data_IF_096965093314
#
_entry.id   IF_096965093314
#
_cell.length_a   1.000
_cell.length_b   1.000
_cell.length_c   1.000
_cell.angle_alpha   90.00
_cell.angle_beta   90.00
_cell.angle_gamma   90.00
#
_symmetry.space_group_name_H-M   'P 1'
#
loop_
_entity.id
_entity.type
_entity.pdbx_description
1 polymer ?
#
# COMPACT_ATOMS: atom_id res chain seq x y z
N UNK A 1 1.74 -8.83 5.18
CA UNK A 1 2.54 -9.49 5.93
C UNK A 1 1.92 -11.16 6.20
N UNK A 2 2.30 -11.84 6.60
CA UNK A 2 1.27 -13.30 6.76
C UNK A 2 1.85 -13.77 8.35
N UNK A 3 0.84 -13.90 9.07
CA UNK A 3 0.81 -13.70 10.62
C UNK A 3 0.70 -15.26 11.10
N UNK A 4 1.18 -15.79 11.94
CA UNK A 4 0.48 -16.97 12.46
C UNK A 4 -0.36 -17.10 12.96
N UNK A 5 -1.56 -17.89 13.52
CA UNK A 5 -2.35 -17.59 14.20
C UNK A 5 -2.42 -17.58 16.04
N UNK A 6 -1.00 -17.42 16.70
CA UNK A 6 -0.89 -17.35 18.10
C UNK A 6 -0.20 -15.46 17.39
N UNK A 7 0.28 -15.21 16.31
CA UNK A 7 0.49 -13.73 16.43
C UNK A 7 -0.65 -13.32 16.87
N UNK A 8 -1.81 -13.68 15.33
CA UNK A 8 -3.00 -13.33 15.15
C UNK A 8 -3.94 -12.90 16.66
N UNK A 9 -3.66 -14.54 17.22
CA UNK A 9 -4.77 -14.09 18.90
C UNK A 9 -3.88 -12.94 19.66
N UNK A 10 -2.49 -12.57 19.52
CA UNK A 10 -1.63 -11.73 20.12
C UNK A 10 -1.89 -10.40 20.47
N UNK A 11 -2.36 -9.99 18.69
CA UNK A 11 -2.83 -8.95 17.97
C UNK A 11 -4.24 -8.62 18.98
N UNK A 12 -5.07 -9.40 18.77
CA UNK A 12 -6.74 -9.48 19.22
C UNK A 12 -6.90 -9.31 20.26
N UNK A 13 -6.08 -9.98 21.61
CA UNK A 13 -5.89 -9.68 23.16
C UNK A 13 -5.55 -8.46 23.53
N UNK A 14 -4.48 -8.12 22.90
CA UNK A 14 -4.08 -6.68 22.80
C UNK A 14 -5.12 -6.04 22.96
N UNK A 15 -5.67 -5.77 21.68
CA UNK A 15 -6.38 -4.62 21.75
C UNK A 15 -8.03 -4.96 22.70
N UNK A 16 -8.70 -5.74 23.15
CA UNK A 16 -9.31 -5.52 24.01
C UNK A 16 -8.94 -4.93 25.61
N UNK A 17 -7.61 -5.55 25.83
CA UNK A 17 -6.72 -4.46 26.82
C UNK A 17 -6.67 -3.28 26.71
N UNK A 18 -6.31 -2.29 25.04
CA UNK A 18 -6.58 -1.43 25.19
C UNK A 18 -7.83 -0.48 24.59
N UNK A 19 -8.72 -0.85 23.98
CA UNK A 19 -9.32 -0.39 23.52
C UNK A 19 -10.90 -0.99 23.43
N UNK A 20 -11.36 -1.93 24.22
CA UNK A 20 -12.89 -3.09 24.68
C UNK A 20 -13.87 -2.82 23.33
N UNK A 21 -14.64 -1.20 23.71
CA UNK A 21 -15.13 -1.11 22.56
C UNK A 21 -14.84 -1.26 21.31
N UNK A 22 -13.71 -1.36 20.81
CA UNK A 22 -13.80 -1.95 19.56
C UNK A 22 -13.42 -3.56 19.06
N UNK A 23 -13.89 -4.22 19.93
CA UNK A 23 -13.91 -5.71 19.87
C UNK A 23 -15.14 -6.32 19.57
N UNK A 24 -15.53 -5.79 18.26
CA UNK A 24 -17.08 -6.13 17.81
C UNK A 24 -16.36 -7.44 17.26
N UNK A 25 -17.27 -8.32 16.21
CA UNK A 25 -17.67 -9.32 15.65
C UNK A 25 -16.85 -9.10 14.17
N UNK A 26 -16.58 -7.78 13.90
CA UNK A 26 -16.29 -7.69 12.40
C UNK A 26 -14.50 -6.98 13.07
N UNK A 27 -14.32 -7.01 14.00
CA UNK A 27 -13.08 -6.66 14.13
C UNK A 27 -12.50 -7.95 14.41
N UNK A 28 -12.53 -9.28 15.17
CA UNK A 28 -12.39 -10.47 15.25
C UNK A 28 -12.67 -10.71 13.85
N UNK A 29 -13.52 -10.88 13.20
CA UNK A 29 -13.22 -11.80 11.78
C UNK A 29 -12.14 -11.20 11.24
N UNK A 30 -12.33 -10.20 11.15
CA UNK A 30 -10.77 -8.87 10.54
C UNK A 30 -9.76 -9.35 10.63
N UNK A 31 -9.17 -9.83 11.93
CA UNK A 31 -8.26 -9.85 12.55
C UNK A 31 -7.86 -11.44 12.83
N UNK A 32 -8.97 -12.50 13.10
CA UNK A 32 -8.76 -13.77 13.71
C UNK A 32 -9.50 -15.00 12.62
N UNK A 33 -10.39 -14.64 11.65
CA UNK A 33 -11.03 -15.58 11.06
C UNK A 33 -10.92 -15.42 9.35
N UNK A 34 -10.78 -14.17 9.16
CA UNK A 34 -10.74 -13.50 7.47
C UNK A 34 -11.63 -13.56 6.84
N UNK A 35 -12.12 -13.35 5.56
CA UNK A 35 -12.91 -13.61 4.56
C UNK A 35 -12.82 -14.41 3.73
N UNK A 36 -14.05 -15.41 3.30
CA UNK A 36 -13.79 -16.40 2.87
C UNK A 36 -13.23 -17.46 2.30
N UNK A 37 -12.82 -17.91 4.04
CA UNK A 37 -11.51 -18.45 3.91
C UNK A 37 -10.11 -17.74 3.99
N UNK A 38 -10.17 -16.93 3.66
CA UNK A 38 -8.77 -15.96 3.36
C UNK A 38 -8.31 -15.03 4.19
N UNK A 39 -7.10 -15.55 5.26
CA UNK A 39 -6.98 -14.87 5.74
C UNK A 39 -6.27 -13.16 5.70
N UNK A 40 -6.86 -12.04 6.57
CA UNK A 40 -6.84 -10.42 5.37
C UNK A 40 -5.17 -10.48 6.39
N UNK A 41 -4.06 -9.78 5.13
CA UNK A 41 -2.63 -9.87 5.45
C UNK A 41 -2.26 -8.35 6.61
N UNK A 42 -1.16 -8.50 7.36
CA UNK A 42 -0.82 -7.38 8.75
C UNK A 42 -0.41 -6.40 7.50
N UNK A 43 -0.42 -4.76 7.67
CA UNK A 43 0.25 -4.36 6.87
C UNK A 43 0.87 -3.30 7.83
N UNK A 44 2.48 -3.10 6.98
CA UNK A 44 3.40 -2.73 7.99
C UNK A 44 3.01 -1.00 8.09
N UNK A 45 2.98 -0.76 9.29
CA UNK A 45 2.39 0.86 9.83
C UNK A 45 3.36 1.69 10.79
N UNK A 46 3.65 3.14 10.35
CA UNK A 46 4.68 3.83 11.18
C UNK A 46 4.11 3.45 12.73
N UNK A 47 5.01 3.31 13.41
CA UNK A 47 4.79 3.44 15.28
C UNK A 47 4.31 4.89 15.77
N UNK A 48 2.92 5.12 15.71
CA UNK A 48 2.80 6.21 16.44
C UNK A 48 2.60 6.22 18.29
N UNK A 49 3.76 6.97 19.13
CA UNK A 49 3.92 7.00 20.03
C UNK A 49 5.07 5.65 20.47
N UNK A 50 4.78 5.24 21.32
CA UNK A 50 5.32 4.40 21.88
C UNK A 50 5.87 2.79 21.42
N UNK A 51 7.15 3.06 20.66
CA UNK A 51 7.32 1.03 20.27
C UNK A 51 7.75 0.37 21.26
N UNK A 52 7.03 -0.66 21.20
CA UNK A 52 6.95 -2.26 21.67
C UNK A 52 7.96 -2.93 21.35
N UNK A 53 9.28 -2.95 22.33
CA UNK A 53 10.35 -3.84 22.09
C UNK A 53 9.99 -5.63 21.46
N UNK A 54 10.30 -5.63 20.14
CA UNK A 54 9.91 -6.94 20.11
C UNK A 54 8.64 -7.03 18.99
N UNK A 55 7.80 -6.00 19.52
CA UNK A 55 6.61 -5.75 18.23
C UNK A 55 6.69 -5.13 17.08
N UNK A 56 5.63 -5.10 15.83
CA UNK A 56 5.42 -4.93 14.73
C UNK A 56 4.34 -4.04 14.84
N UNK A 57 4.50 -2.91 14.45
CA UNK A 57 3.06 -2.52 14.53
C UNK A 57 2.28 -2.51 13.08
N UNK A 58 1.48 -2.76 13.12
CA UNK A 58 0.85 -3.59 11.84
C UNK A 58 -1.14 -2.72 11.74
N UNK A 59 -1.50 -3.06 10.43
CA UNK A 59 -2.62 -2.71 10.40
C UNK A 59 -3.48 -3.35 10.02
N UNK A 60 -4.90 -4.11 10.12
CA UNK A 60 -5.60 -4.76 9.24
C UNK A 60 -6.78 -3.89 8.97
N UNK A 61 -7.01 -4.54 7.14
CA UNK A 61 -8.00 -3.51 6.75
C UNK A 61 -9.00 -4.55 5.97
N UNK A 62 -10.02 -4.27 6.29
CA UNK A 62 -11.24 -4.93 5.88
C UNK A 62 -11.75 -5.08 4.29
N UNK A 63 -11.26 -5.72 3.47
CA UNK A 63 -11.93 -5.52 2.11
C UNK A 63 -13.25 -4.74 1.61
N UNK A 64 -14.08 -5.10 2.81
CA UNK A 64 -15.83 -4.09 2.40
C UNK A 64 -15.33 -3.15 3.80
N UNK A 65 -16.48 -1.90 3.07
CA UNK A 65 -16.94 -0.97 3.52
C UNK A 65 -17.95 -0.89 4.57
N UNK A 66 -18.13 -0.20 5.37
CA UNK A 66 -18.95 -0.42 6.56
C UNK A 66 -19.81 1.14 6.57
N UNK A 67 -21.05 1.33 6.99
CA UNK A 67 -21.87 2.40 7.61
C UNK A 67 -22.26 3.43 6.89
N UNK A 68 -23.22 3.90 7.37
CA UNK A 68 -23.66 5.11 6.55
C UNK A 68 -21.99 6.25 5.64
N UNK A 69 -21.28 6.06 6.05
CA UNK A 69 -20.21 6.99 5.37
C UNK A 69 -19.04 5.78 4.26
N UNK A 70 -19.27 4.86 3.91
CA UNK A 70 -18.70 4.03 3.29
C UNK A 70 -17.01 3.90 3.39
N UNK A 71 -16.20 3.84 5.22
CA UNK A 71 -15.42 3.87 4.97
C UNK A 71 -14.86 2.61 5.65
N UNK A 72 -13.70 1.98 5.33
CA UNK A 72 -12.92 0.65 5.95
C UNK A 72 -12.96 0.33 7.36
N UNK A 73 -13.05 -0.28 7.86
CA UNK A 73 -12.22 -0.89 8.84
C UNK A 73 -11.43 -1.14 9.10
N UNK A 74 -10.47 0.10 9.77
CA UNK A 74 -9.15 -0.42 9.81
C UNK A 74 -8.51 -0.11 10.95
N UNK A 75 -7.84 -1.55 11.79
CA UNK A 75 -7.83 -1.72 13.19
C UNK A 75 -5.94 -1.83 13.28
N UNK A 76 -5.59 -0.66 13.93
CA UNK A 76 -4.30 -0.62 14.39
C UNK A 76 -3.59 -1.98 15.44
N UNK A 77 -3.04 -2.36 15.06
CA UNK A 77 -2.43 -3.55 15.66
C UNK A 77 -0.99 -3.63 15.93
N UNK A 78 -0.16 -4.20 17.35
CA UNK A 78 1.22 -4.89 17.60
C UNK A 78 1.41 -6.30 17.09
N UNK A 79 2.04 -6.93 16.34
CA UNK A 79 2.23 -8.34 16.42
C UNK A 79 3.68 -8.34 16.96
N UNK A 80 4.04 -9.80 17.72
CA UNK A 80 5.36 -10.46 17.55
C UNK A 80 6.22 -10.48 16.84
N UNK A 81 7.01 -9.84 16.71
CA UNK A 81 8.07 -10.18 15.48
C UNK A 81 8.33 -11.27 15.12
N UNK A 82 8.68 -12.40 15.88
CA UNK A 82 8.60 -13.63 15.62
C UNK A 82 7.04 -14.33 14.92
N UNK A 83 6.12 -14.14 14.92
CA UNK A 83 4.73 -14.53 14.88
C UNK A 83 5.02 -13.76 13.32
N UNK A 84 5.85 -13.14 12.68
CA UNK A 84 5.89 -12.68 11.00
C UNK A 84 5.93 -14.33 10.51
N UNK A 85 5.58 -14.82 9.60
CA UNK A 85 5.80 -15.78 8.90
C UNK A 85 6.31 -15.65 7.48
N UNK A 86 5.73 -14.27 7.07
CA UNK A 86 6.26 -13.83 5.46
C UNK A 86 5.48 -12.27 5.55
N UNK A 87 7.21 -11.65 4.52
CA UNK A 87 7.20 -10.48 4.49
C UNK A 87 6.81 -10.16 2.97
N UNK A 88 5.89 -9.33 2.38
CA UNK A 88 5.81 -9.21 1.31
C UNK A 88 5.71 -7.67 0.61
N UNK A 89 7.24 -7.51 0.05
CA UNK A 89 6.71 -5.84 -0.50
C UNK A 89 5.96 -5.97 -1.58
N UNK A 90 5.45 -4.23 -1.49
CA UNK A 90 4.60 -3.32 -3.08
C UNK A 90 5.30 -4.15 -4.45
N UNK A 91 6.39 -3.91 -4.59
CA UNK A 91 6.92 -4.80 -5.95
C UNK A 91 6.72 -6.05 -5.89
N UNK A 92 6.73 -7.08 -4.79
CA UNK A 92 6.39 -8.63 -4.82
C UNK A 92 5.10 -8.48 -5.26
N UNK A 93 4.11 -7.93 -4.96
CA UNK A 93 2.53 -8.15 -5.01
C UNK A 93 2.55 -8.41 -6.23
N UNK A 94 3.05 -7.98 -7.25
CA UNK A 94 2.58 -8.48 -8.72
C UNK A 94 3.36 -9.45 -9.49
N UNK A 95 3.60 -10.58 -8.69
CA UNK A 95 4.08 -11.47 -8.87
C UNK A 95 2.45 -12.34 -9.16
N UNK A 96 1.81 -12.19 -8.52
CA UNK A 96 -0.22 -12.33 -8.45
C UNK A 96 -0.64 -12.11 -9.20
N UNK A 97 -1.43 -12.59 -10.12
CA UNK A 97 -2.57 -12.16 -11.26
C UNK A 97 -3.34 -11.35 -10.62
N UNK A 98 -3.63 -10.36 -11.64
CA UNK A 98 -4.31 -9.31 -11.67
C UNK A 98 -5.58 -9.71 -12.55
N UNK A 99 -6.57 -9.89 -12.03
CA UNK A 99 -7.89 -10.18 -11.66
C UNK A 99 -8.73 -9.13 -12.59
N UNK A 100 -8.39 -8.00 -13.32
CA UNK A 100 -8.90 -7.00 -13.98
C UNK A 100 -10.43 -6.46 -13.33
N UNK A 101 -10.95 -7.13 -12.31
CA UNK A 101 -12.25 -7.01 -11.64
C UNK A 101 -12.99 -5.39 -11.94
N UNK A 102 -12.19 -4.85 -11.55
CA UNK A 102 -12.47 -3.09 -11.65
C UNK A 102 -11.83 -2.41 -12.37
N UNK A 103 -12.13 -1.21 -12.89
CA UNK A 103 -11.51 -0.24 -13.83
C UNK A 103 -9.94 -0.03 -13.54
N UNK A 104 -9.81 0.11 -11.89
CA UNK A 104 -8.63 0.09 -11.24
C UNK A 104 -7.70 -0.80 -11.59
N UNK A 105 -8.29 -2.10 -11.45
CA UNK A 105 -7.46 -3.20 -11.61
C UNK A 105 -6.98 -3.26 -13.56
N UNK A 106 -8.02 -2.83 -13.86
CA UNK A 106 -7.47 -3.09 -14.90
C UNK A 106 -6.55 -1.90 -16.08
N UNK A 107 -6.26 -0.82 -15.13
CA UNK A 107 -5.25 -0.04 -14.98
C UNK A 107 -4.16 -0.23 -14.60
N UNK A 108 -4.33 -1.42 -13.50
CA UNK A 108 -3.12 -1.85 -13.02
C UNK A 108 -2.01 -3.15 -14.17
N UNK A 109 -3.34 -3.35 -14.96
CA UNK A 109 -2.84 -4.13 -15.84
C UNK A 109 -1.71 -3.74 -16.75
N UNK A 110 -2.80 -2.56 -17.60
CA UNK A 110 -2.05 -2.17 -18.48
C UNK A 110 -0.63 -1.19 -17.94
N UNK A 111 -0.61 -0.71 -16.43
CA UNK A 111 0.14 -0.12 -16.39
C UNK A 111 1.72 -0.77 -16.21
N UNK A 112 1.28 -2.36 -15.59
CA UNK A 112 2.09 -3.63 -15.16
C UNK A 112 3.30 -3.72 -16.85
N UNK A 113 2.20 -3.35 -17.67
CA UNK A 113 2.85 -4.02 -18.91
C UNK A 113 3.59 -2.82 -19.70
N UNK A 114 2.97 -1.75 -19.48
CA UNK A 114 4.01 -0.53 -19.63
C UNK A 114 5.44 -0.46 -18.75
N UNK A 115 5.55 -0.64 -17.69
CA UNK A 115 6.45 -0.63 -16.62
C UNK A 115 7.33 -2.05 -17.22
N UNK A 116 7.11 -2.93 -17.48
CA UNK A 116 7.72 -4.10 -17.78
C UNK A 116 8.73 -3.57 -19.26
N UNK A 117 7.65 -2.82 -20.36
CA UNK A 117 8.16 -2.51 -21.34
C UNK A 117 9.34 -1.37 -21.52
N UNK A 118 9.38 -0.13 -20.59
CA UNK A 118 9.72 0.63 -19.98
C UNK A 118 10.99 0.23 -19.19
N UNK A 119 11.24 -0.93 -18.63
CA UNK A 119 11.98 -1.74 -17.69
C UNK A 119 12.12 -0.91 -16.11
N UNK A 120 10.99 -0.37 -15.78
CA UNK A 120 10.43 0.35 -14.63
C UNK A 120 10.45 -1.06 -13.38
N UNK A 121 10.88 -1.14 -12.44
CA UNK A 121 10.76 -2.00 -11.70
C UNK A 121 9.41 -1.02 -10.29
N UNK A 122 7.86 -1.73 -10.73
CA UNK A 122 6.67 -1.15 -10.43
C UNK A 122 6.18 -2.21 -9.48
N UNK A 123 5.66 -1.20 -8.25
CA UNK A 123 5.08 -2.04 -6.89
C UNK A 123 3.78 -1.63 -7.24
N UNK A 124 2.79 -2.29 -6.41
CA UNK A 124 1.54 -1.95 -6.10
C UNK A 124 1.54 -1.72 -4.50
N UNK A 125 0.43 -0.63 -3.87
CA UNK A 125 -0.12 -1.13 -2.58
C UNK A 125 -1.41 -0.40 -2.52
N UNK A 126 -1.93 -0.10 -1.49
CA UNK A 126 -3.08 0.02 -0.93
C UNK A 126 -4.25 -0.73 -1.48
N UNK A 127 -5.44 -0.24 -1.89
CA UNK A 127 -6.77 -1.06 -2.22
C UNK A 127 -6.17 -2.15 -3.00
N UNK A 128 -5.65 -1.86 -4.48
CA UNK A 128 -5.40 -2.42 -5.11
C UNK A 128 -4.28 -3.99 -4.99
N UNK A 129 -3.32 -3.59 -4.21
CA UNK A 129 -2.02 -3.98 -3.82
C UNK A 129 -2.64 -5.67 -2.98
N UNK A 130 -3.81 -4.86 -1.99
CA UNK A 130 -4.20 -6.06 -0.86
C UNK A 130 -5.53 -6.89 -2.09
N UNK A 131 -6.10 -6.48 -2.95
CA UNK A 131 -6.93 -6.76 -4.08
C UNK A 131 -5.90 -8.04 -4.44
N UNK A 132 -4.54 -7.89 -5.19
CA UNK A 132 -3.62 -8.92 -5.86
C UNK A 132 -3.30 -9.53 -5.05
N UNK A 133 -3.28 -9.21 -3.40
CA UNK A 133 -2.45 -10.21 -2.69
C UNK A 133 -3.35 -11.37 -2.38
N UNK A 134 -4.63 -10.77 -2.12
CA UNK A 134 -5.64 -11.84 -1.31
C UNK A 134 -6.59 -12.22 -2.16
N UNK A 135 -7.06 -11.63 -3.10
CA UNK A 135 -8.26 -12.20 -4.32
C UNK A 135 -9.24 -11.50 -3.61
N UNK A 136 -9.52 -10.69 -2.49
CA UNK A 136 -10.64 -10.30 -1.98
C UNK A 136 -11.04 -8.89 -2.55
N UNK A 137 -12.22 -8.44 -2.39
CA UNK A 137 -12.57 -7.33 -3.48
C UNK A 137 -12.50 -6.03 -2.48
N UNK A 138 -10.84 -5.44 -2.53
CA UNK A 138 -10.73 -4.36 -1.74
C UNK A 138 -10.43 -2.78 -2.94
N UNK A 139 -10.93 -3.27 -4.25
CA UNK A 139 -11.35 -2.00 -5.42
C UNK A 139 -12.93 -2.10 -5.13
N UNK A 140 -13.11 -1.24 -6.05
CA UNK A 140 -14.39 -0.82 -5.90
C UNK A 140 -14.41 0.29 -7.60
N UNK A 141 -15.64 0.52 -7.80
CA UNK A 141 -15.76 1.59 -9.11
C UNK A 141 -15.22 3.47 -9.02
N UNK A 142 -14.87 3.25 -7.44
CA UNK A 142 -14.21 4.78 -7.13
C UNK A 142 -12.93 4.40 -6.30
N UNK A 143 -12.28 3.65 -7.08
CA UNK A 143 -11.10 3.37 -6.59
C UNK A 143 -9.58 3.87 -7.10
N UNK A 144 -9.05 4.47 -6.39
CA UNK A 144 -7.28 4.88 -7.06
C UNK A 144 -6.67 3.93 -7.06
N UNK A 145 -5.38 4.55 -7.86
CA UNK A 145 -4.74 2.92 -8.13
C UNK A 145 -3.14 3.78 -7.57
N UNK A 146 -2.72 3.46 -6.26
CA UNK A 146 -1.37 3.66 -5.27
C UNK A 146 -0.09 2.68 -6.07
N UNK A 147 0.80 3.53 -6.97
CA UNK A 147 2.14 3.07 -6.88
C UNK A 147 2.90 3.23 -6.35
N UNK A 148 4.15 2.15 -6.55
CA UNK A 148 5.60 2.85 -6.05
C UNK A 148 6.63 2.39 -7.49
N UNK A 149 7.42 3.11 -7.37
CA UNK A 149 8.47 2.93 -8.45
C UNK A 149 9.71 3.03 -8.36
N UNK A 150 11.04 2.35 -9.00
CA UNK A 150 12.18 2.37 -8.14
C UNK A 150 12.88 2.46 -9.23
N UNK A 151 13.91 3.30 -9.39
CA UNK A 151 15.35 3.02 -9.98
C UNK A 151 15.35 3.49 -11.64
N UNK A 152 14.99 4.01 -11.81
CA UNK A 152 15.48 4.40 -13.27
C UNK A 152 16.19 5.99 -13.98
N UNK A 153 16.43 6.03 -14.82
CA UNK A 153 16.50 7.10 -15.42
C UNK A 153 15.13 8.28 -15.51
N UNK A 154 15.47 9.65 -15.22
CA UNK A 154 15.07 10.63 -15.26
C UNK A 154 14.04 10.37 -15.71
N UNK A 155 14.55 10.40 -17.74
CA UNK A 155 13.57 10.73 -19.03
C UNK A 155 12.63 9.60 -18.90
N UNK A 156 13.28 8.19 -18.21
CA UNK A 156 12.14 6.86 -18.84
C UNK A 156 11.20 7.59 -17.58
N UNK A 157 11.66 7.83 -16.67
CA UNK A 157 10.09 8.22 -15.27
C UNK A 157 9.39 9.00 -16.29
N UNK A 158 9.71 10.19 -16.66
CA UNK A 158 8.91 10.91 -17.34
C UNK A 158 7.94 10.52 -19.05
N UNK A 159 8.86 9.87 -19.33
CA UNK A 159 8.13 9.03 -19.98
C UNK A 159 6.82 8.15 -19.92
N UNK A 160 7.27 7.40 -18.59
CA UNK A 160 5.95 6.80 -18.22
C UNK A 160 5.28 7.44 -17.37
N UNK A 161 5.21 8.74 -16.44
CA UNK A 161 4.51 9.06 -15.92
C UNK A 161 3.66 9.99 -17.17
N UNK A 162 4.20 10.50 -17.81
CA UNK A 162 2.87 11.20 -19.12
C UNK A 162 1.80 9.97 -19.58
N UNK A 163 2.51 8.29 -19.75
CA UNK A 163 1.73 7.46 -20.12
C UNK A 163 0.85 6.90 -19.38
N UNK A 164 1.10 7.24 -18.15
CA UNK A 164 -0.11 6.98 -17.19
C UNK A 164 -0.96 8.08 -16.65
N UNK A 165 -0.57 9.11 -17.11
CA UNK A 165 -1.91 10.17 -17.32
C UNK A 165 -2.84 9.87 -18.45
N UNK A 166 -2.39 9.17 -19.61
CA UNK A 166 -3.40 8.58 -21.02
C UNK A 166 -3.92 7.59 -20.22
N UNK A 167 -3.57 6.41 -19.37
CA UNK A 167 -4.09 4.97 -18.61
C UNK A 167 -4.96 5.48 -17.98
N UNK A 168 -5.18 6.78 -16.86
CA UNK A 168 -5.78 7.56 -16.02
C UNK A 168 -7.12 7.96 -17.03
N UNK A 169 -7.07 8.62 -17.19
CA UNK A 169 -8.27 8.90 -18.66
C UNK A 169 -8.70 7.71 -19.25
N UNK A 170 -8.05 7.12 -19.92
CA UNK A 170 -8.34 5.87 -20.68
C UNK A 170 -9.58 4.74 -19.11
N UNK A 171 -9.25 4.47 -17.90
CA UNK A 171 -10.00 3.93 -17.26
C UNK A 171 -10.67 4.85 -16.30
N UNK A 172 -11.11 6.25 -16.32
CA UNK A 172 -11.64 6.86 -15.47
C UNK A 172 -10.64 6.34 -13.75
N UNK A 173 -9.73 5.95 -13.86
CA UNK A 173 -9.17 5.27 -12.57
C UNK A 173 -7.43 7.08 -12.03
N UNK A 174 -8.08 6.98 -10.97
CA UNK A 174 -6.71 8.06 -10.60
C UNK A 174 -5.12 6.83 -10.64
N UNK A 175 -4.36 7.84 -10.86
CA UNK A 175 -3.07 7.26 -10.80
C UNK A 175 -2.33 7.79 -9.92
N UNK A 176 -1.77 7.24 -8.80
CA UNK A 176 -1.10 8.08 -7.59
C UNK A 176 -0.08 7.18 -7.28
N UNK A 177 1.88 7.95 -8.37
CA UNK A 177 2.66 6.54 -8.55
C UNK A 177 3.33 7.94 -7.60
N UNK A 178 3.94 6.90 -6.55
CA UNK A 178 5.37 7.69 -5.86
C UNK A 178 6.76 7.06 -6.28
N UNK A 179 8.04 7.71 -6.30
CA UNK A 179 9.14 7.89 -6.55
C UNK A 179 9.64 7.19 -4.87
N UNK A 180 10.55 5.87 -4.72
CA UNK A 180 10.68 4.98 -4.12
C UNK A 180 12.59 5.84 -4.06
N UNK A 181 12.78 6.60 -3.32
CA UNK A 181 14.16 6.69 -3.61
C UNK A 181 15.21 6.09 -2.13
N UNK A 182 16.19 6.08 -3.04
CA UNK A 182 17.53 5.28 -2.41
C UNK A 182 17.91 5.53 -1.17
N UNK A 183 17.43 7.06 -0.28
CA UNK A 183 17.78 7.49 0.93
C UNK A 183 16.51 6.89 1.61
N UNK A 184 15.75 6.12 1.28
CA UNK A 184 14.01 5.57 2.24
C UNK A 184 13.06 6.77 2.36
N UNK A 185 12.84 7.35 1.19
CA UNK A 185 12.31 8.49 0.73
C UNK A 185 11.23 8.53 -0.12
N UNK A 186 9.62 8.51 -0.12
CA UNK A 186 8.53 8.17 -0.98
C UNK A 186 8.38 9.28 -1.64
N UNK A 187 8.50 10.32 -2.99
CA UNK A 187 8.07 11.13 -3.75
C UNK A 187 6.91 11.35 -4.50
N UNK A 188 5.57 11.86 -4.29
CA UNK A 188 5.17 11.70 -5.26
C UNK A 188 5.09 12.22 -6.82
N UNK A 189 5.18 11.84 -7.80
CA UNK A 189 5.73 11.86 -9.10
C UNK A 189 4.66 12.91 -9.45
N UNK A 190 3.71 13.42 -9.36
CA UNK A 190 2.76 14.34 -9.37
C UNK A 190 3.88 15.97 -9.44
N UNK A 191 4.28 15.65 -7.80
CA UNK A 191 4.86 17.04 -7.16
C UNK A 191 6.14 17.43 -8.26
N UNK A 192 7.28 15.68 -8.44
CA UNK A 192 8.31 16.20 -8.86
C UNK A 192 7.92 16.42 -10.70
N UNK A 193 7.23 16.63 -11.69
CA UNK A 193 6.84 17.40 -12.81
C UNK A 193 6.19 18.85 -12.36
N UNK A 194 5.59 19.08 -11.05
CA UNK A 194 4.86 20.52 -11.00
C UNK A 194 6.43 21.68 -11.30
N UNK A 195 5.78 22.77 -11.22
CA UNK A 195 7.11 24.04 -11.12
C UNK A 195 7.00 24.59 -9.65
N UNK A 196 8.04 23.76 -9.06
CA UNK A 196 8.48 23.72 -7.83
C UNK A 196 10.08 23.67 -7.36
N UNK A 197 10.57 24.02 -6.90
CA UNK A 197 11.83 23.62 -6.17
C UNK A 197 12.17 22.76 -5.89
N UNK A 198 11.58 22.56 -4.92
CA UNK A 198 11.44 21.31 -3.63
C UNK A 198 9.73 20.55 -3.72
N UNK A 199 9.94 19.06 -2.81
CA UNK A 199 9.20 18.27 -2.98
C UNK A 199 8.86 17.61 -1.60
N UNK A 200 7.58 17.05 -1.18
CA UNK A 200 7.15 16.53 0.05
C UNK A 200 8.00 15.03 -0.23
N UNK A 201 9.15 14.68 0.49
CA UNK A 201 9.72 13.59 0.74
C UNK A 201 8.81 12.81 2.16
N UNK A 202 8.09 11.59 1.92
CA UNK A 202 7.90 10.92 3.39
C UNK A 202 8.62 9.61 3.14
N UNK A 203 8.65 9.31 4.42
CA UNK A 203 9.34 8.09 4.67
C UNK A 203 8.68 7.30 6.27
N UNK A 204 8.93 6.06 6.59
CA UNK A 204 8.37 5.65 7.68
C UNK A 204 9.10 6.29 9.53
N UNK A 205 10.20 7.44 9.23
CA UNK A 205 10.64 7.88 10.06
C UNK A 205 10.22 9.58 10.16
N UNK A 206 9.69 10.19 9.18
CA UNK A 206 8.97 11.33 9.44
C UNK A 206 8.86 11.77 7.79
N UNK A 207 8.31 13.26 7.50
CA UNK A 207 8.57 14.27 6.52
C UNK A 207 9.49 14.85 6.30
N UNK A 208 9.60 15.31 5.22
CA UNK A 208 10.78 16.55 5.24
C UNK A 208 10.79 17.05 3.24
N UNK A 209 11.22 18.42 3.32
CA UNK A 209 11.18 19.10 2.02
C UNK A 209 12.53 18.73 1.24
N UNK A 210 12.78 18.17 0.27
CA UNK A 210 13.69 17.57 -0.91
C UNK A 210 13.79 18.90 -1.88
N UNK A 211 14.70 19.35 -2.06
CA UNK A 211 14.90 19.91 -3.49
C UNK A 211 15.35 18.69 -4.48
N UNK A 212 14.54 19.36 -5.87
CA UNK A 212 14.19 18.30 -6.78
C UNK A 212 15.74 18.16 -7.65
N UNK A 213 16.64 19.05 -7.90
CA UNK A 213 18.13 18.81 -7.75
C UNK A 213 19.00 17.46 -7.22
N UNK A 214 18.63 17.37 -5.75
CA UNK A 214 18.93 16.38 -4.98
C UNK A 214 18.34 14.85 -5.13
N UNK A 215 16.67 15.01 -5.44
CA UNK A 215 16.23 13.71 -6.45
C UNK A 215 17.09 13.34 -7.31
N UNK A 216 16.97 14.50 -8.76
CA UNK A 216 17.86 14.11 -9.93
C UNK A 216 18.85 13.95 -10.17
N UNK A 217 19.70 13.92 -8.97
CA UNK A 217 21.12 13.44 -8.90
C UNK A 217 21.24 11.74 -7.75
N UNK A 218 20.08 11.48 -7.22
CA UNK A 218 20.43 9.91 -6.92
C UNK A 218 19.21 9.14 -8.05
N UNK A 219 19.07 10.27 -9.32
CA UNK A 219 18.62 9.07 -10.11
C UNK A 219 19.37 8.36 -11.40
#
# INVERSE_FOLDING_TARGET
MDITEKGRLSAYEQLKTYDPSKTNHLVKTLILEGYDGIQVPGIMRRVEGTAFKGMVAVGFSSPYRYGKGQGRLRVPAFVPKEEIVKTITPYQVLEKPISGRTSCLKALQEVNELAKNLNINLGVWGSSGLEVYTGLPYTDKDSDLDLLIRGQDFKVIEEFYFSLLAISKKYGCQIDPELDLPNGYGVKLAELFMHTTDVLGKSMKGVNLIPKKTILEML
#
